data_IF_494622934530
#
_entry.id   IF_494622934530
#
_cell.length_a   1.000
_cell.length_b   1.000
_cell.length_c   1.000
_cell.angle_alpha   90.00
_cell.angle_beta   90.00
_cell.angle_gamma   90.00
#
_symmetry.space_group_name_H-M   'P 1'
#
loop_
_entity.id
_entity.type
_entity.pdbx_description
1 polymer ?
#
# COMPACT_ATOMS: atom_id res chain seq x y z
N UNK A 1 15.29 3.26 7.67
CA UNK A 1 14.26 3.96 8.46
C UNK A 1 14.33 2.91 9.60
N UNK A 2 14.30 3.21 11.06
CA UNK A 2 14.51 2.29 12.42
C UNK A 2 13.06 1.44 12.18
N UNK A 3 12.92 0.47 13.07
CA UNK A 3 12.26 -0.55 13.36
C UNK A 3 11.47 0.19 15.06
N UNK A 4 10.14 0.03 14.23
CA UNK A 4 9.38 -0.89 13.68
C UNK A 4 8.68 -0.16 12.28
N UNK A 5 8.30 -0.33 11.21
CA UNK A 5 8.10 0.17 10.27
C UNK A 5 6.92 -0.46 8.76
N UNK A 6 6.41 0.64 8.56
CA UNK A 6 5.49 -0.32 7.97
C UNK A 6 5.31 0.53 6.05
N UNK A 7 4.55 -0.15 5.16
CA UNK A 7 4.78 0.34 3.88
C UNK A 7 3.10 -0.05 3.49
N UNK A 8 2.84 1.27 2.96
CA UNK A 8 1.33 0.97 2.06
C UNK A 8 1.35 0.98 0.98
N UNK A 9 0.32 0.36 0.35
CA UNK A 9 0.41 0.72 -1.27
C UNK A 9 -1.03 1.39 -1.50
N UNK A 10 -0.94 2.53 -1.78
CA UNK A 10 -1.92 3.38 -2.14
C UNK A 10 -2.04 3.49 -3.90
N UNK A 11 -3.19 3.26 -3.97
CA UNK A 11 -4.05 3.08 -5.52
C UNK A 11 -3.85 2.17 -6.46
N UNK A 12 -4.42 2.13 -7.49
CA UNK A 12 -4.01 0.83 -7.95
C UNK A 12 -2.85 1.08 -9.15
N UNK A 13 -2.18 2.24 -9.49
CA UNK A 13 -0.67 1.94 -9.73
C UNK A 13 0.25 1.80 -8.62
N UNK A 14 0.32 1.90 -7.03
CA UNK A 14 0.91 1.57 -5.92
C UNK A 14 0.85 -0.17 -5.90
N UNK A 15 -0.83 -0.63 -5.80
CA UNK A 15 -0.72 -1.86 -5.47
C UNK A 15 -0.46 -3.03 -6.95
N UNK A 16 -0.23 -3.03 -8.53
CA UNK A 16 -0.28 -3.44 -9.04
C UNK A 16 0.42 -2.75 -10.70
N UNK A 17 0.58 -1.48 -10.45
CA UNK A 17 1.09 -0.41 -11.83
C UNK A 17 -0.30 -0.33 -12.57
N UNK A 18 -1.45 -0.81 -12.25
CA UNK A 18 -2.43 -0.12 -12.49
C UNK A 18 -2.58 -0.32 -14.13
N UNK A 19 -3.04 1.21 -14.52
CA UNK A 19 -3.18 1.12 -16.26
C UNK A 19 -2.12 1.52 -16.51
N UNK A 20 -0.82 1.91 -16.18
CA UNK A 20 0.29 1.87 -17.01
C UNK A 20 1.41 0.54 -16.56
N UNK A 21 0.73 -0.50 -15.99
CA UNK A 21 1.33 -1.65 -15.87
C UNK A 21 2.16 -2.21 -17.46
N UNK A 22 3.48 -2.59 -17.14
CA UNK A 22 4.09 -2.86 -18.92
C UNK A 22 4.68 -1.83 -18.91
N UNK A 23 4.50 -0.48 -19.08
CA UNK A 23 5.08 0.94 -19.62
C UNK A 23 6.51 0.80 -19.27
N UNK A 24 7.43 1.22 -19.82
CA UNK A 24 9.03 1.02 -19.15
C UNK A 24 9.17 1.77 -18.33
N UNK A 25 8.36 3.05 -18.01
CA UNK A 25 8.71 3.78 -16.57
C UNK A 25 7.69 3.58 -15.44
N UNK A 26 7.17 2.27 -15.53
CA UNK A 26 6.64 1.73 -14.07
C UNK A 26 7.03 0.03 -13.78
N UNK A 27 7.17 0.22 -12.66
CA UNK A 27 7.56 -1.44 -12.10
C UNK A 27 6.23 -2.44 -12.37
N UNK A 28 6.80 -3.45 -13.06
CA UNK A 28 5.64 -4.66 -13.02
C UNK A 28 5.23 -4.97 -11.90
N UNK A 29 3.93 -5.09 -11.17
CA UNK A 29 3.12 -5.49 -10.62
C UNK A 29 3.30 -4.92 -9.28
N UNK A 30 3.49 -3.48 -9.35
CA UNK A 30 3.80 -2.09 -8.36
C UNK A 30 4.42 -2.71 -7.31
N UNK A 31 4.21 -1.93 -6.19
CA UNK A 31 5.20 -1.87 -5.18
C UNK A 31 5.54 -3.02 -4.94
N UNK A 32 4.77 -4.09 -4.71
CA UNK A 32 5.18 -5.33 -4.03
C UNK A 32 6.53 -5.88 -4.45
N UNK A 33 7.05 -5.85 -5.73
CA UNK A 33 8.15 -5.94 -6.11
C UNK A 33 9.54 -5.16 -5.80
N UNK A 34 9.34 -4.19 -4.86
CA UNK A 34 10.33 -3.51 -4.24
C UNK A 34 10.52 -3.46 -3.14
N UNK A 35 8.98 -3.22 -2.27
CA UNK A 35 8.93 -3.09 -0.65
C UNK A 35 8.25 -4.18 -0.47
N UNK A 36 8.63 -4.83 1.14
CA UNK A 36 7.69 -5.76 1.97
C UNK A 36 6.41 -4.69 2.18
N UNK A 37 4.98 -5.27 1.22
CA UNK A 37 3.97 -3.34 1.46
C UNK A 37 3.01 -4.57 2.85
N UNK A 38 2.82 -3.86 3.77
CA UNK A 38 2.48 -4.42 4.80
C UNK A 38 0.45 -3.98 4.68
N UNK A 39 0.47 -3.30 3.69
CA UNK A 39 -1.24 -2.59 3.52
C UNK A 39 -0.83 -2.26 2.02
N UNK A 40 -2.53 -2.78 1.15
CA UNK A 40 -2.87 -2.52 0.31
C UNK A 40 -4.31 -1.51 0.27
N UNK A 41 -4.12 -0.55 -0.47
CA UNK A 41 -5.69 0.63 -0.70
C UNK A 41 -5.52 0.91 -1.65
N UNK A 42 -7.40 -0.35 -2.57
CA UNK A 42 -7.50 -0.10 -4.06
C UNK A 42 -7.87 0.99 -4.20
N UNK A 43 -7.84 1.93 -5.12
CA UNK A 43 -8.41 2.80 -6.00
C UNK A 43 -7.72 4.02 -7.15
N UNK A 44 -8.83 4.44 -7.97
CA UNK A 44 -7.86 5.09 -9.07
C UNK A 44 -8.93 6.50 -9.04
N UNK A 45 -8.55 7.68 -8.36
CA UNK A 45 -8.14 7.40 -7.88
C UNK A 45 -8.91 7.39 -6.35
N UNK A 46 -8.00 6.82 -5.42
CA UNK A 46 -8.39 6.46 -3.85
C UNK A 46 -9.18 7.30 -3.17
N UNK A 47 -10.28 6.86 -2.54
CA UNK A 47 -11.17 7.90 -1.96
C UNK A 47 -10.29 8.08 -0.72
N UNK A 48 -10.22 9.44 -0.30
CA UNK A 48 -9.69 9.82 1.13
C UNK A 48 -10.19 9.04 2.45
N UNK A 49 -11.15 8.69 2.39
CA UNK A 49 -12.03 7.62 3.43
C UNK A 49 -11.57 6.61 3.34
N UNK A 50 -11.10 5.92 2.45
CA UNK A 50 -10.19 4.80 2.60
C UNK A 50 -9.09 4.81 2.50
N UNK A 51 -8.45 5.56 2.42
CA UNK A 51 -6.85 5.69 2.93
C UNK A 51 -7.01 6.30 5.06
N UNK A 52 -8.01 6.91 5.11
CA UNK A 52 -7.92 6.92 6.73
C UNK A 52 -8.33 5.43 6.99
N UNK A 53 -9.43 5.21 6.70
CA UNK A 53 -9.99 3.33 6.57
C UNK A 53 -8.55 2.59 7.07
N UNK A 54 -7.65 2.95 5.82
CA UNK A 54 -6.41 1.83 5.57
C UNK A 54 -5.60 1.79 7.29
N UNK A 55 -5.19 3.25 6.57
CA UNK A 55 -4.68 3.56 8.26
C UNK A 55 -4.96 2.82 9.49
N UNK A 56 -6.50 3.08 9.83
CA UNK A 56 -7.11 2.91 11.27
C UNK A 56 -6.78 1.31 11.17
N UNK A 57 -6.99 0.35 10.10
CA UNK A 57 -6.52 -1.06 10.25
C UNK A 57 -5.45 -1.64 10.45
N UNK A 58 -4.17 -0.53 9.97
CA UNK A 58 -2.86 -1.26 9.90
C UNK A 58 -2.62 -0.89 11.30
N UNK A 59 -3.25 0.23 11.79
CA UNK A 59 -2.89 0.53 13.33
C UNK A 59 -3.35 -0.45 14.08
N UNK A 60 -4.44 -1.13 13.97
CA UNK A 60 -4.90 -1.87 14.87
C UNK A 60 -4.35 -3.28 14.58
N UNK A 61 -4.19 -3.74 13.18
CA UNK A 61 -3.03 -4.81 12.83
C UNK A 61 -2.01 -4.76 13.89
N UNK A 62 -1.14 -3.49 14.31
CA UNK A 62 -0.12 -3.54 15.04
C UNK A 62 -0.20 -3.32 16.87
N UNK A 63 -1.75 -2.91 17.12
CA UNK A 63 -1.82 -3.52 18.38
C UNK A 63 -1.86 -4.76 18.54
N UNK A 64 -2.64 -4.98 18.00
CA UNK A 64 -3.18 -6.64 18.07
C UNK A 64 -1.93 -7.45 18.11
N UNK A 65 -1.33 -7.34 17.29
CA UNK A 65 0.21 -7.53 17.52
C UNK A 65 1.06 -7.71 18.48
N UNK A 66 0.92 -6.41 19.20
CA UNK A 66 1.80 -5.75 20.72
C UNK A 66 0.97 -6.58 22.22
N UNK A 67 -0.35 -7.34 21.52
CA UNK A 67 -0.83 -8.04 23.06
C UNK A 67 -0.32 -9.83 22.92
#
# INVERSE_FOLDING_TARGET
MPEPKFVMAIGACGCSGGVFDGCYGVVPGGLSSVLPVSVYIPGCPVRPEAIIDGVVKMIQSVEAASK
#
